data_IF_586865072764
#
_entry.id   IF_586865072764
#
_cell.length_a   1.000
_cell.length_b   1.000
_cell.length_c   1.000
_cell.angle_alpha   90.00
_cell.angle_beta   90.00
_cell.angle_gamma   90.00
#
_symmetry.space_group_name_H-M   'P 1'
#
loop_
_entity.id
_entity.type
_entity.pdbx_description
1 polymer ?
#
# COMPACT_ATOMS: atom_id res chain seq x y z
N UNK A 1 -11.71 -6.19 -13.33
CA UNK A 1 -11.78 -5.09 -13.32
C UNK A 1 -11.84 -4.61 -12.21
N UNK A 2 -11.65 -3.95 -10.88
CA UNK A 2 -11.49 -3.16 -9.75
C UNK A 2 -12.88 -2.02 -9.91
N UNK A 3 -13.89 -1.82 -8.85
CA UNK A 3 -14.38 -0.99 -9.10
C UNK A 3 -13.88 0.35 -9.04
N UNK A 4 -15.14 1.73 -8.91
CA UNK A 4 -14.79 2.76 -9.01
C UNK A 4 -14.26 3.08 -7.14
N UNK A 5 -15.01 2.66 -6.28
CA UNK A 5 -14.66 2.21 -5.33
C UNK A 5 -13.64 1.87 -4.54
N UNK A 6 -13.15 0.68 -5.15
CA UNK A 6 -12.00 -0.04 -5.07
C UNK A 6 -10.98 0.72 -5.24
N UNK A 7 -10.58 0.89 -6.73
CA UNK A 7 -10.10 2.06 -7.25
C UNK A 7 -9.57 3.41 -6.33
N UNK A 8 -10.58 3.64 -5.74
CA UNK A 8 -10.38 5.40 -5.23
C UNK A 8 -10.18 4.97 -3.40
N UNK A 9 -10.16 3.20 -3.13
CA UNK A 9 -9.81 3.09 -1.58
C UNK A 9 -8.49 2.60 -1.77
N UNK A 10 -7.56 1.88 -3.36
CA UNK A 10 -6.37 1.56 -3.56
C UNK A 10 -5.30 3.21 -3.14
N UNK A 11 -6.52 4.03 -4.01
CA UNK A 11 -5.72 5.63 -4.20
C UNK A 11 -5.57 6.15 -2.96
N UNK A 12 -6.30 5.90 -1.89
CA UNK A 12 -6.34 6.04 -0.28
C UNK A 12 -5.20 5.46 0.43
N UNK A 13 -5.34 4.36 0.15
CA UNK A 13 -3.93 3.50 0.37
C UNK A 13 -2.36 3.84 -0.07
N UNK A 14 -2.36 4.54 -1.01
CA UNK A 14 -0.92 4.43 -1.75
C UNK A 14 -1.01 6.57 -1.13
N UNK A 15 -1.87 6.50 -0.65
CA UNK A 15 -1.72 8.16 0.03
C UNK A 15 -1.16 7.97 1.56
N UNK A 16 -1.99 6.93 2.00
CA UNK A 16 -1.53 6.47 3.88
C UNK A 16 -0.11 5.74 3.68
N UNK A 17 0.34 4.87 2.67
CA UNK A 17 1.61 4.62 2.61
C UNK A 17 2.97 5.73 2.06
N UNK A 18 2.01 7.35 1.76
CA UNK A 18 2.88 7.79 1.12
C UNK A 18 3.65 7.83 -0.23
N UNK A 19 3.29 7.05 -1.02
CA UNK A 19 3.65 6.62 -1.93
C UNK A 19 3.78 7.40 -3.63
N UNK A 20 2.04 7.48 -3.85
CA UNK A 20 1.39 8.05 -4.67
C UNK A 20 2.07 9.48 -4.60
N UNK A 21 2.08 10.30 -3.40
CA UNK A 21 3.06 11.40 -3.77
C UNK A 21 4.40 11.76 -2.86
N UNK A 22 5.08 10.32 -3.16
CA UNK A 22 6.36 10.50 -2.84
C UNK A 22 7.13 11.62 -3.98
N UNK A 23 8.01 12.65 -3.47
CA UNK A 23 8.56 13.47 -4.19
C UNK A 23 9.56 12.59 -5.40
N UNK A 24 9.97 11.66 -5.62
CA UNK A 24 10.94 10.91 -6.42
C UNK A 24 9.61 9.53 -7.08
N UNK A 25 8.57 9.75 -7.17
CA UNK A 25 8.04 8.43 -7.81
C UNK A 25 7.87 9.17 -9.52
N UNK A 26 7.54 8.23 -10.05
CA UNK A 26 7.59 8.07 -11.63
C UNK A 26 6.73 7.56 -12.31
N UNK A 27 5.97 6.85 -11.37
CA UNK A 27 4.55 6.10 -11.70
C UNK A 27 3.69 5.94 -10.29
N UNK A 28 3.25 7.05 -10.22
CA UNK A 28 2.12 6.82 -8.75
C UNK A 28 2.45 6.10 -7.68
N UNK A 29 3.60 6.11 -7.12
CA UNK A 29 4.20 5.24 -6.35
C UNK A 29 4.36 3.65 -6.47
N UNK A 30 4.20 3.44 -7.74
CA UNK A 30 4.52 2.00 -8.21
C UNK A 30 5.55 1.70 -7.91
N UNK A 31 6.21 2.39 -8.06
CA UNK A 31 7.94 2.41 -7.82
C UNK A 31 8.70 2.52 -7.05
N UNK A 32 8.21 3.16 -5.77
CA UNK A 32 9.02 3.10 -4.90
C UNK A 32 9.14 2.52 -3.82
N UNK A 33 10.93 2.52 -3.51
CA UNK A 33 11.23 1.47 -2.47
C UNK A 33 11.00 2.58 -1.23
N UNK A 34 10.68 1.18 0.04
CA UNK A 34 10.37 2.43 1.43
C UNK A 34 11.83 2.96 1.93
N UNK A 35 11.51 4.09 2.44
CA UNK A 35 12.28 5.24 2.81
C UNK A 35 13.36 4.68 3.58
N UNK A 36 14.86 5.20 4.12
CA UNK A 36 15.50 4.21 5.42
C UNK A 36 16.16 5.75 5.74
N UNK A 37 17.24 5.33 6.49
CA UNK A 37 18.24 6.19 7.33
C UNK A 37 19.52 6.63 6.13
N UNK A 38 19.59 5.46 5.45
CA UNK A 38 20.24 5.70 4.47
C UNK A 38 19.86 6.37 3.22
N UNK A 39 20.62 7.47 2.94
CA UNK A 39 20.01 8.39 1.73
C UNK A 39 20.80 7.74 0.81
N UNK A 40 22.10 6.94 0.99
CA UNK A 40 22.37 6.31 -0.71
C UNK A 40 21.69 5.33 -0.90
N UNK A 41 20.56 5.00 0.01
CA UNK A 41 20.06 3.82 -0.89
C UNK A 41 18.55 4.26 -1.66
N UNK A 42 18.50 3.43 -2.65
CA UNK A 42 17.61 3.60 -4.13
C UNK A 42 16.24 4.39 -3.19
N UNK A 43 15.72 4.93 -3.73
CA UNK A 43 14.14 5.34 -3.45
C UNK A 43 13.04 5.25 -4.33
N UNK A 44 13.47 4.52 -5.68
CA UNK A 44 12.36 3.97 -6.67
C UNK A 44 13.15 2.35 -7.32
N UNK A 45 12.69 1.81 -7.90
CA UNK A 45 13.19 1.05 -8.90
C UNK A 45 12.31 0.92 -10.53
N UNK A 46 12.98 0.40 -11.74
CA UNK A 46 12.77 0.21 -12.68
C UNK A 46 12.50 -0.74 -13.66
N UNK A 47 12.49 -1.98 -12.63
CA UNK A 47 12.75 -3.38 -13.20
C UNK A 47 10.72 -4.05 -12.88
N UNK A 48 10.02 -3.97 -13.42
CA UNK A 48 8.60 -4.39 -12.59
C UNK A 48 8.53 -6.11 -12.59
N UNK A 49 9.52 -6.34 -13.32
CA UNK A 49 9.39 -8.24 -13.48
C UNK A 49 9.71 -8.76 -12.23
N UNK A 50 10.03 -8.25 -11.64
CA UNK A 50 10.14 -8.81 -9.64
C UNK A 50 10.41 -8.26 -9.01
N UNK A 51 9.90 -8.17 -7.88
CA UNK A 51 9.86 -7.46 -6.77
C UNK A 51 11.72 -6.74 -6.32
N UNK A 52 11.76 -5.70 -6.11
CA UNK A 52 13.44 -4.83 -5.74
C UNK A 52 14.05 -5.16 -4.87
N UNK A 53 13.61 -6.49 -3.98
CA UNK A 53 13.95 -6.76 -2.61
C UNK A 53 15.03 -5.90 -2.29
N UNK A 54 14.86 -4.71 -1.79
CA UNK A 54 16.28 -3.98 -1.13
C UNK A 54 15.60 -3.79 0.07
N UNK A 55 16.78 -4.17 1.11
CA UNK A 55 16.82 -3.86 2.63
C UNK A 55 17.23 -3.30 2.88
N UNK A 56 16.31 -2.38 3.57
CA UNK A 56 16.64 -0.49 4.04
C UNK A 56 16.70 -0.64 5.46
N UNK A 57 17.21 -0.24 6.12
CA UNK A 57 17.04 0.43 7.52
C UNK A 57 16.26 1.41 7.81
N UNK A 58 15.50 1.09 8.48
CA UNK A 58 14.28 2.30 8.62
C UNK A 58 14.98 3.36 10.24
N UNK A 59 15.76 2.63 11.21
CA UNK A 59 15.45 3.46 12.19
C UNK A 59 17.30 3.12 13.03
N UNK A 60 17.67 3.68 14.17
CA UNK A 60 18.66 3.63 14.64
C UNK A 60 18.67 1.98 15.64
N UNK A 61 17.38 1.58 15.43
CA UNK A 61 17.93 0.43 16.76
C UNK A 61 17.51 -1.02 15.36
N UNK A 62 18.00 -0.60 14.13
CA UNK A 62 18.42 -1.71 13.18
C UNK A 62 17.17 -2.34 12.45
N UNK A 63 16.06 -1.47 13.16
CA UNK A 63 14.61 -2.14 12.36
C UNK A 63 14.79 -2.11 10.66
N UNK A 64 14.62 -2.58 9.47
CA UNK A 64 14.69 -3.19 8.20
C UNK A 64 13.56 -4.00 7.90
N UNK A 65 13.20 -3.20 6.10
CA UNK A 65 12.34 -3.65 5.51
C UNK A 65 12.64 -3.78 3.93
N UNK A 66 12.13 -4.66 3.08
CA UNK A 66 12.00 -4.74 2.22
C UNK A 66 10.73 -3.94 1.62
N UNK A 67 9.58 -3.47 1.47
CA UNK A 67 8.80 -2.79 1.43
C UNK A 67 8.80 -2.12 0.44
N UNK A 68 8.26 -2.36 -0.68
CA UNK A 68 8.29 -1.44 -2.50
C UNK A 68 6.79 -1.27 -3.07
N UNK A 69 6.97 -0.81 -3.67
CA UNK A 69 5.76 -0.56 -4.71
C UNK A 69 4.25 0.60 -3.90
N UNK A 70 3.49 0.97 -4.83
CA UNK A 70 2.46 1.50 -4.22
C UNK A 70 1.81 1.04 -2.69
N UNK A 71 1.55 0.16 -2.85
CA UNK A 71 1.02 -0.53 -1.11
C UNK A 71 2.22 -0.82 -0.15
N UNK A 72 3.27 -0.66 -0.31
CA UNK A 72 4.65 -1.56 0.10
C UNK A 72 4.57 -2.34 0.83
N UNK A 73 4.49 -3.62 -0.44
CA UNK A 73 4.55 -4.85 0.05
C UNK A 73 5.95 -5.19 0.23
N UNK A 74 6.00 -6.14 1.37
CA UNK A 74 7.49 -6.85 2.31
C UNK A 74 7.55 -7.77 0.74
N UNK A 75 9.12 -8.01 0.06
CA UNK A 75 9.24 -9.28 -0.24
C UNK A 75 8.96 -10.36 -0.03
N UNK A 76 8.55 -10.74 1.18
CA UNK A 76 8.52 -12.43 1.34
C UNK A 76 6.84 -12.54 0.96
N UNK A 77 6.32 -11.82 1.38
CA UNK A 77 4.87 -11.43 1.07
C UNK A 77 4.73 -11.66 -0.92
N UNK A 78 5.38 -10.70 -1.19
CA UNK A 78 5.56 -10.68 -3.05
C UNK A 78 5.71 -11.83 -3.15
N UNK A 79 6.71 -12.64 -2.75
CA UNK A 79 6.58 -14.27 -3.24
C UNK A 79 5.64 -15.48 -3.17
N UNK A 80 5.15 -14.82 -1.73
CA UNK A 80 3.59 -15.96 -1.60
C UNK A 80 3.06 -15.16 -2.39
N UNK A 81 1.69 -14.31 -2.67
CA UNK A 81 1.29 -13.96 -3.41
C UNK A 81 1.66 -13.93 -5.07
N UNK A 82 2.47 -13.95 -5.35
CA UNK A 82 3.05 -13.90 -6.92
C UNK A 82 2.71 -16.02 -6.91
N UNK A 83 2.99 -16.56 -6.16
CA UNK A 83 2.46 -18.18 -6.37
C UNK A 83 0.82 -18.46 -6.45
N UNK A 84 0.42 -17.35 -5.40
CA UNK A 84 -0.60 -17.84 -4.77
C UNK A 84 -1.98 -17.58 -6.04
N UNK A 85 -1.88 -15.68 -6.65
CA UNK A 85 -2.99 -15.28 -7.34
C UNK A 85 -1.75 -15.86 -9.02
N UNK A 86 -0.83 -16.61 -9.14
CA UNK A 86 -0.43 -16.61 -10.60
C UNK A 86 0.08 -15.69 -11.08
N UNK A 87 0.81 -14.53 -10.43
CA UNK A 87 1.40 -13.27 -11.11
C UNK A 87 2.35 -13.23 -11.74
N UNK A 88 2.60 -12.22 -12.50
CA UNK A 88 3.40 -12.82 -13.43
C UNK A 88 4.94 -11.95 -13.24
N UNK A 89 4.82 -10.66 -12.15
CA UNK A 89 6.01 -10.01 -11.91
C UNK A 89 5.39 -9.07 -10.58
N UNK A 90 5.91 -7.92 -10.59
CA UNK A 90 5.46 -7.08 -9.56
C UNK A 90 5.11 -6.14 -10.37
N UNK A 91 4.45 -6.12 -11.52
CA UNK A 91 4.16 -4.83 -12.83
C UNK A 91 2.96 -4.11 -11.05
N UNK A 92 2.48 -2.68 -11.72
CA UNK A 92 1.42 -2.42 -11.23
C UNK A 92 0.00 -3.23 -11.11
N UNK A 93 -0.70 -3.75 -12.06
CA UNK A 93 -1.89 -4.65 -11.77
C UNK A 93 -1.24 -5.80 -11.08
N UNK A 94 -0.05 -6.60 -10.71
CA UNK A 94 0.45 -7.18 -10.09
C UNK A 94 0.16 -6.64 -8.26
N UNK A 95 0.60 -5.53 -8.22
CA UNK A 95 0.52 -5.13 -7.00
C UNK A 95 -0.63 -4.50 -6.91
N UNK A 96 -1.68 -4.27 -7.21
CA UNK A 96 -3.32 -4.06 -7.20
C UNK A 96 -3.70 -5.61 -7.17
N UNK A 97 -3.33 -6.15 -7.65
CA UNK A 97 -4.18 -7.82 -7.32
C UNK A 97 -3.97 -8.40 -5.81
N UNK A 98 -2.28 -7.93 -5.16
CA UNK A 98 -1.96 -8.09 -3.90
C UNK A 98 -2.69 -7.28 -2.99
N UNK A 99 -3.04 -6.45 -3.08
CA UNK A 99 -3.63 -5.38 -2.48
C UNK A 99 -4.88 -5.36 -2.03
N UNK A 100 -5.51 -6.02 -3.13
CA UNK A 100 -6.92 -5.91 -3.64
C UNK A 100 -7.31 -7.90 -2.55
N UNK A 101 -6.21 -8.97 -2.38
CA UNK A 101 -6.50 -10.09 -1.59
C UNK A 101 -6.47 -9.46 -0.28
N UNK A 102 -5.31 -8.77 -0.18
CA UNK A 102 -5.18 -8.21 1.40
C UNK A 102 -6.39 -8.10 2.23
N UNK A 103 -6.96 -7.01 1.24
CA UNK A 103 -8.31 -6.29 1.60
C UNK A 103 -9.55 -7.52 1.97
N UNK A 104 -9.55 -8.87 0.78
CA UNK A 104 -10.65 -9.46 0.98
C UNK A 104 -9.89 -10.50 2.07
N UNK A 105 -8.76 -10.24 2.50
CA UNK A 105 -8.12 -11.53 3.63
C UNK A 105 -8.74 -10.57 4.93
N UNK A 106 -9.05 -9.27 4.72
CA UNK A 106 -9.54 -8.15 6.29
C UNK A 106 -10.73 -8.53 6.32
N UNK A 107 -11.77 -9.01 5.18
CA UNK A 107 -12.97 -9.03 4.96
C UNK A 107 -13.43 -7.86 4.71
N UNK A 108 -12.54 -7.15 4.00
CA UNK A 108 -12.99 -5.19 3.87
C UNK A 108 -13.96 -4.79 2.81
N UNK A 109 -13.79 -5.97 1.32
CA UNK A 109 -14.44 -5.40 0.58
C UNK A 109 -15.74 -4.89 -0.13
N UNK A 110 -16.73 -5.59 1.11
CA UNK A 110 -18.28 -5.39 0.99
C UNK A 110 -18.35 -3.86 1.37
N UNK A 111 -17.51 -3.54 2.58
CA UNK A 111 -17.76 -2.16 3.48
C UNK A 111 -17.18 -1.02 2.08
N UNK A 112 -16.19 -1.82 1.30
CA UNK A 112 -15.96 -0.10 0.51
C UNK A 112 -16.93 -0.03 -0.51
N UNK A 113 -17.50 -1.59 -0.72
CA UNK A 113 -18.40 -0.91 -2.38
C UNK A 113 -19.54 -0.73 -1.81
N UNK A 114 -19.81 -1.21 -0.58
CA UNK A 114 -20.90 -0.06 -0.11
C UNK A 114 -20.71 1.16 0.96
N UNK A 115 -19.30 1.91 0.42
CA UNK A 115 -18.78 3.33 1.05
C UNK A 115 -19.01 3.18 2.59
N UNK A 116 -18.82 2.27 2.89
CA UNK A 116 -18.54 1.97 4.96
C UNK A 116 -17.28 2.02 5.40
N UNK A 117 -16.24 3.48 4.70
CA UNK A 117 -14.96 3.49 4.63
C UNK A 117 -13.95 3.32 5.73
N UNK A 118 -15.05 4.39 6.53
CA UNK A 118 -14.08 3.92 8.74
C UNK A 118 -14.30 2.66 8.64
N UNK A 119 -15.09 1.66 8.38
CA UNK A 119 -15.04 0.38 8.47
C UNK A 119 -13.77 -0.72 7.88
N UNK A 120 -13.89 0.04 6.95
CA UNK A 120 -12.87 -0.71 6.12
C UNK A 120 -11.63 -0.93 6.31
N UNK A 121 -11.23 0.57 6.66
CA UNK A 121 -9.76 0.99 7.24
C UNK A 121 -9.42 0.02 8.28
N UNK A 122 -10.03 0.46 9.15
CA UNK A 122 -10.35 -0.74 10.70
C UNK A 122 -9.77 -1.71 10.33
N UNK A 123 -10.78 -1.69 9.51
CA UNK A 123 -10.32 -3.69 9.04
C UNK A 123 -9.04 -4.09 8.84
N UNK A 124 -8.54 -3.06 7.79
CA UNK A 124 -7.41 -3.07 6.96
C UNK A 124 -6.36 -2.61 7.92
N UNK A 125 -5.95 -1.91 9.11
CA UNK A 125 -5.03 -1.41 9.55
C UNK A 125 -4.60 -2.88 10.07
N UNK A 126 -5.03 -3.96 10.41
CA UNK A 126 -3.57 -5.00 10.55
C UNK A 126 -2.32 -5.15 9.56
N UNK A 127 -2.61 -5.14 8.72
CA UNK A 127 -2.45 -5.21 7.15
C UNK A 127 -1.13 -4.10 6.59
N UNK A 128 -1.79 -2.52 7.04
CA UNK A 128 -0.86 -1.16 6.64
C UNK A 128 -0.86 -0.21 7.66
N UNK A 129 0.05 -0.17 9.10
CA UNK A 129 0.58 -0.12 9.48
C UNK A 129 0.08 1.55 9.53
N UNK A 130 0.51 2.24 8.89
CA UNK A 130 -0.01 3.57 8.33
C UNK A 130 -1.54 4.04 8.64
N UNK A 131 -2.43 3.00 8.71
CA UNK A 131 -3.81 3.41 8.94
C UNK A 131 -4.04 3.73 10.49
N UNK A 132 -5.36 4.11 10.39
CA UNK A 132 -5.56 5.18 12.47
C UNK A 132 -6.08 3.89 13.00
N UNK A 133 -5.54 3.91 14.04
CA UNK A 133 -6.03 3.00 15.30
C UNK A 133 -4.71 1.16 14.65
N UNK A 134 -4.03 1.47 13.40
CA UNK A 134 -2.94 0.45 13.91
C UNK A 134 -2.19 -0.17 14.88
N UNK A 135 -1.49 0.88 15.92
CA UNK A 135 -0.90 1.00 17.40
C UNK A 135 0.94 0.25 16.92
N UNK A 136 1.40 0.14 16.08
CA UNK A 136 2.57 -0.06 15.89
C UNK A 136 3.61 0.84 15.95
N UNK A 137 3.37 1.87 16.51
CA UNK A 137 4.33 2.94 16.39
C UNK A 137 4.86 3.56 15.39
N UNK A 138 4.26 3.46 14.51
CA UNK A 138 4.54 3.85 13.25
C UNK A 138 3.80 5.01 12.91
N UNK A 139 3.92 6.27 11.95
CA UNK A 139 3.46 7.10 11.81
C UNK A 139 1.46 6.66 11.41
N UNK A 140 0.38 7.09 11.78
CA UNK A 140 -0.86 6.89 11.15
C UNK A 140 -1.03 8.22 10.89
N UNK A 141 -1.69 7.86 9.34
CA UNK A 141 -2.90 9.13 9.35
C UNK A 141 -3.70 9.21 10.14
N UNK A 142 -4.47 10.16 9.73
CA UNK A 142 -6.10 10.68 10.28
C UNK A 142 -6.73 9.95 9.50
N UNK A 143 -7.91 9.60 9.73
CA UNK A 143 -9.29 9.25 9.46
C UNK A 143 -9.73 10.37 8.24
N UNK A 144 -9.77 10.94 8.96
CA UNK A 144 -10.55 12.69 8.16
C UNK A 144 -9.62 12.94 6.59
N UNK A 145 -8.02 12.62 6.63
CA UNK A 145 -7.40 12.99 5.71
C UNK A 145 -7.09 11.79 4.50
N UNK A 146 -7.47 10.78 5.23
CA UNK A 146 -8.20 9.42 4.54
C UNK A 146 -9.30 9.64 3.88
N UNK A 147 -10.09 9.76 4.04
CA UNK A 147 -11.77 9.75 3.80
C UNK A 147 -11.28 10.98 2.89
N UNK A 148 -10.94 12.20 2.82
CA UNK A 148 -10.87 13.34 2.36
C UNK A 148 -10.09 12.43 0.68
N UNK A 149 -9.15 11.71 0.95
CA UNK A 149 -8.28 11.49 -0.22
C UNK A 149 -9.41 10.57 -1.78
N UNK A 150 -10.05 9.31 -0.57
CA UNK A 150 -11.05 8.44 -0.84
C UNK A 150 -12.00 9.76 -1.95
N UNK A 151 -12.55 10.18 -1.64
CA UNK A 151 -13.54 11.15 -1.73
C UNK A 151 -13.17 11.70 -3.43
N UNK A 152 -11.19 12.48 -3.05
CA UNK A 152 -10.83 13.16 -4.07
C UNK A 152 -10.68 12.22 -5.01
N UNK A 153 -10.43 10.91 -4.73
CA UNK A 153 -10.24 9.67 -5.97
C UNK A 153 -11.77 8.76 -6.87
N UNK A 154 -12.47 9.45 -6.12
CA UNK A 154 -14.12 8.93 -6.93
C UNK A 154 -14.68 8.63 -6.27
N UNK A 155 -14.77 7.99 -5.24
CA UNK A 155 -14.72 7.49 -3.68
C UNK A 155 -16.28 8.10 -3.09
N UNK A 156 -17.00 6.96 -3.21
CA UNK A 156 -18.52 7.16 -2.28
C UNK A 156 -18.71 7.01 -1.05
N UNK A 157 -18.82 8.02 0.10
CA UNK A 157 -19.05 7.47 1.31
C UNK A 157 -20.54 6.96 1.70
N UNK A 158 -20.67 6.36 2.71
CA UNK A 158 -22.15 6.16 2.91
C UNK A 158 -23.06 7.37 3.81
#
# INVERSE_FOLDING_TARGET
>A
MPSTQMKAFLTMLSVSEGTSTAKDTKNNGYDVIVHGMDKSTPTTFTDYSKHPNVLVTLNKNGLKSTAAGRYQILYKYWVAYKQQLKLKGFYPEDQDAIAMQLIRECKATEDIELGRIQQAISKCKSRWASLPGAGYGQFEHSLDVLIAAFKAAGGKVL
#
